data_IF_177819399131
#
_entry.id   IF_177819399131
#
_cell.length_a   1.000
_cell.length_b   1.000
_cell.length_c   1.000
_cell.angle_alpha   90.00
_cell.angle_beta   90.00
_cell.angle_gamma   90.00
#
_symmetry.space_group_name_H-M   'P 1'
#
loop_
_entity.id
_entity.type
_entity.pdbx_description
1 polymer ?
#
# COMPACT_ATOMS: atom_id res chain seq x y z
N UNK A 1 26.60 52.69 -3.38
CA UNK A 1 26.16 52.48 -4.56
C UNK A 1 27.28 51.42 -5.18
N UNK A 2 26.16 50.24 -5.47
CA UNK A 2 26.63 48.90 -6.46
C UNK A 2 26.88 49.78 -7.85
N UNK A 3 27.66 49.24 -8.80
CA UNK A 3 28.16 49.32 -9.65
C UNK A 3 27.23 48.36 -10.53
N UNK A 4 26.12 48.35 -10.93
CA UNK A 4 25.88 47.00 -12.10
C UNK A 4 26.39 47.00 -13.08
N UNK A 5 27.04 45.69 -13.03
CA UNK A 5 27.99 45.83 -14.37
C UNK A 5 27.02 45.00 -15.95
N UNK A 6 27.42 45.75 -16.99
CA UNK A 6 26.84 45.28 -17.75
C UNK A 6 26.66 44.01 -18.23
N UNK A 7 25.81 43.34 -18.14
CA UNK A 7 25.75 41.70 -18.69
C UNK A 7 26.04 42.09 -20.70
N UNK A 8 27.71 41.62 -20.24
CA UNK A 8 27.78 40.94 -21.98
C UNK A 8 26.22 40.14 -22.37
N UNK A 9 25.99 40.59 -23.73
CA UNK A 9 24.83 39.98 -24.75
C UNK A 9 25.78 38.99 -25.34
N UNK A 10 25.69 38.00 -25.22
CA UNK A 10 26.15 37.09 -26.14
C UNK A 10 25.17 37.01 -27.30
N UNK A 11 26.00 37.20 -28.28
CA UNK A 11 24.90 37.19 -29.80
C UNK A 11 25.53 35.62 -30.64
N UNK A 12 24.64 34.65 -30.09
CA UNK A 12 24.24 33.78 -30.86
C UNK A 12 24.56 33.47 -32.60
N UNK A 13 24.95 32.83 -33.19
CA UNK A 13 24.41 32.37 -34.56
C UNK A 13 23.01 32.17 -35.05
N UNK A 14 22.44 32.34 -35.64
CA UNK A 14 21.14 32.27 -36.08
C UNK A 14 21.11 31.06 -36.82
N UNK A 15 20.86 30.37 -36.15
CA UNK A 15 20.76 28.35 -36.65
C UNK A 15 19.29 28.19 -36.90
N UNK A 16 19.16 27.92 -38.20
CA UNK A 16 17.84 27.65 -38.98
C UNK A 16 16.96 26.94 -37.82
N UNK A 17 15.89 26.54 -37.51
CA UNK A 17 15.21 25.52 -36.62
C UNK A 17 15.74 26.35 -35.04
N UNK A 18 16.48 26.85 -34.62
CA UNK A 18 16.89 27.03 -33.03
C UNK A 18 15.76 28.15 -32.27
N UNK A 19 15.33 27.48 -31.68
CA UNK A 19 14.22 28.49 -31.18
C UNK A 19 14.81 28.83 -29.65
N UNK A 20 14.99 30.24 -29.09
CA UNK A 20 15.74 30.03 -27.97
C UNK A 20 15.19 30.23 -26.82
N UNK A 21 15.81 29.60 -26.07
CA UNK A 21 14.83 29.35 -24.55
C UNK A 21 14.24 30.69 -24.01
N UNK A 22 13.04 30.47 -23.50
CA UNK A 22 12.33 31.51 -23.09
C UNK A 22 12.03 30.64 -21.83
N UNK A 23 12.65 31.38 -20.67
CA UNK A 23 12.60 31.45 -19.04
C UNK A 23 10.93 31.20 -19.43
N UNK A 24 10.74 29.72 -18.53
CA UNK A 24 9.04 29.62 -18.07
C UNK A 24 8.75 30.72 -17.50
N UNK A 25 7.54 32.10 -17.52
CA UNK A 25 6.91 32.65 -16.74
C UNK A 25 6.39 32.11 -15.69
N UNK A 26 6.42 32.92 -14.06
CA UNK A 26 5.83 32.36 -13.03
C UNK A 26 4.04 31.84 -13.49
N UNK A 27 3.55 32.88 -14.37
CA UNK A 27 2.17 32.78 -14.58
C UNK A 27 1.68 31.42 -15.76
N UNK A 28 1.69 30.34 -15.18
CA UNK A 28 1.48 29.39 -15.97
C UNK A 28 0.25 29.47 -17.02
N UNK A 29 -0.53 30.64 -16.50
CA UNK A 29 -2.16 30.50 -17.30
C UNK A 29 -1.59 31.54 -18.33
N UNK A 30 -0.93 32.78 -18.41
CA UNK A 30 -0.53 33.45 -19.38
C UNK A 30 0.33 32.56 -20.26
N UNK A 31 1.12 31.39 -20.39
CA UNK A 31 1.76 30.60 -21.40
C UNK A 31 0.56 29.30 -21.97
N UNK A 32 -0.44 29.71 -21.55
CA UNK A 32 -1.81 28.66 -22.48
C UNK A 32 -2.43 29.45 -22.67
N UNK A 33 -2.81 30.93 -22.76
CA UNK A 33 -3.90 31.64 -23.14
C UNK A 33 -4.24 31.83 -24.64
N UNK A 34 -2.46 31.60 -25.34
CA UNK A 34 -2.62 31.86 -26.97
C UNK A 34 -2.49 30.02 -27.73
N UNK A 35 -2.69 29.33 -26.82
CA UNK A 35 -2.71 27.72 -27.47
C UNK A 35 -3.95 27.65 -28.03
N UNK A 36 -4.22 27.13 -29.08
CA UNK A 36 -5.78 26.94 -29.38
C UNK A 36 -6.45 25.72 -28.06
N UNK A 37 -7.20 25.85 -27.55
CA UNK A 37 -7.64 24.87 -26.96
C UNK A 37 -7.93 24.06 -27.41
N UNK A 38 -6.96 22.58 -26.61
CA UNK A 38 -7.17 21.57 -27.56
C UNK A 38 -8.78 21.30 -27.83
N UNK A 39 -9.59 20.99 -28.71
CA UNK A 39 -10.32 19.99 -28.56
C UNK A 39 -10.14 18.89 -28.76
N UNK A 40 -10.48 18.25 -28.15
CA UNK A 40 -9.93 17.08 -27.97
C UNK A 40 -11.10 16.07 -28.76
N UNK A 41 -10.35 15.64 -30.70
CA UNK A 41 -11.16 15.41 -30.82
C UNK A 41 -11.17 13.97 -30.92
N UNK A 42 -12.19 13.23 -30.58
CA UNK A 42 -12.37 11.98 -30.27
C UNK A 42 -12.03 11.29 -31.43
N UNK A 43 -11.20 10.51 -31.00
CA UNK A 43 -10.51 9.30 -32.24
C UNK A 43 -12.13 8.74 -33.04
N UNK A 44 -11.94 8.38 -34.19
CA UNK A 44 -13.07 7.73 -34.94
C UNK A 44 -13.38 6.48 -34.12
N UNK A 45 -14.56 5.78 -34.23
CA UNK A 45 -14.71 4.43 -33.38
C UNK A 45 -14.36 3.50 -34.20
N UNK A 46 -13.61 3.96 -35.63
CA UNK A 46 -13.12 3.04 -36.24
C UNK A 46 -11.71 2.92 -36.83
N UNK A 47 -11.37 4.30 -36.38
CA UNK A 47 -9.77 4.42 -36.58
C UNK A 47 -9.11 3.09 -36.21
N UNK A 48 -7.74 2.88 -37.01
CA UNK A 48 -6.74 1.84 -36.53
C UNK A 48 -5.43 2.12 -37.13
N UNK A 49 -4.92 2.27 -36.05
CA UNK A 49 -3.31 2.77 -36.36
C UNK A 49 -2.56 1.94 -37.11
N UNK A 50 -2.15 2.51 -38.63
CA UNK A 50 -1.87 1.63 -39.82
C UNK A 50 -0.13 1.17 -39.27
N UNK A 51 -0.02 -0.40 -39.66
CA UNK A 51 0.82 -1.23 -39.38
C UNK A 51 2.65 -0.11 -39.94
N UNK A 52 3.25 -0.36 -39.53
CA UNK A 52 4.74 -0.06 -39.37
C UNK A 52 5.54 -0.67 -40.47
N UNK A 53 5.69 0.04 -41.68
CA UNK A 53 6.23 -0.86 -43.54
C UNK A 53 7.73 -0.96 -43.09
N UNK A 54 8.47 -1.37 -43.79
CA UNK A 54 9.48 -0.79 -44.41
C UNK A 54 9.92 0.19 -44.78
N UNK A 55 8.48 0.58 -46.56
CA UNK A 55 8.44 1.54 -47.05
C UNK A 55 8.44 3.04 -46.00
N UNK A 56 8.12 2.71 -45.08
CA UNK A 56 8.02 3.84 -43.77
C UNK A 56 8.94 4.53 -43.19
N UNK A 57 10.10 3.61 -43.73
CA UNK A 57 11.74 4.34 -42.75
C UNK A 57 12.39 4.79 -44.30
N UNK A 58 12.67 5.82 -44.68
CA UNK A 58 13.30 6.18 -45.95
C UNK A 58 15.24 6.08 -45.66
N UNK A 59 16.01 5.87 -44.83
CA UNK A 59 16.65 5.14 -44.44
C UNK A 59 17.44 3.73 -44.64
N UNK A 60 15.94 3.06 -44.10
CA UNK A 60 16.02 1.29 -44.04
C UNK A 60 16.50 0.78 -43.08
N UNK A 61 17.67 1.85 -42.21
CA UNK A 61 18.68 1.20 -40.95
C UNK A 61 18.56 2.30 -39.78
N UNK A 62 18.81 1.48 -38.97
CA UNK A 62 18.70 2.68 -37.62
C UNK A 62 20.17 2.88 -37.33
N UNK A 63 20.57 4.28 -36.56
CA UNK A 63 21.78 5.06 -37.03
C UNK A 63 22.78 3.74 -35.79
N UNK A 64 21.45 3.59 -34.48
CA UNK A 64 22.34 2.96 -33.01
C UNK A 64 22.03 1.71 -33.14
N UNK A 65 22.73 0.72 -32.73
CA UNK A 65 22.35 -1.06 -32.19
C UNK A 65 22.07 -0.79 -30.72
N UNK A 66 20.49 -1.44 -30.49
CA UNK A 66 20.25 -1.54 -28.95
C UNK A 66 20.11 -3.35 -29.11
N UNK A 67 20.59 -3.64 -27.72
CA UNK A 67 20.56 -4.65 -27.32
C UNK A 67 19.61 -4.73 -26.03
N UNK A 68 19.08 -5.75 -25.77
CA UNK A 68 18.85 -5.85 -24.43
C UNK A 68 19.46 -7.52 -23.88
N UNK A 69 18.90 -7.78 -22.45
CA UNK A 69 19.32 -8.86 -21.53
C UNK A 69 18.96 -8.92 -20.59
N UNK A 70 17.84 -10.30 -20.43
CA UNK A 70 17.46 -10.82 -19.35
C UNK A 70 17.96 -11.90 -18.78
N UNK A 71 18.03 -11.81 -17.51
CA UNK A 71 18.35 -13.73 -16.59
C UNK A 71 17.16 -14.22 -16.30
N UNK A 72 17.44 -15.51 -16.88
CA UNK A 72 15.93 -16.55 -16.29
C UNK A 72 16.62 -17.57 -14.99
N UNK A 73 15.33 -17.62 -14.74
CA UNK A 73 15.83 -18.94 -13.10
C UNK A 73 16.26 -20.28 -13.99
N UNK A 74 17.17 -21.17 -13.72
CA UNK A 74 17.97 -22.06 -13.54
C UNK A 74 16.33 -23.19 -13.96
N UNK A 75 15.56 -23.19 -13.43
CA UNK A 75 14.77 -24.63 -13.64
C UNK A 75 13.92 -24.22 -15.06
N UNK A 76 14.13 -23.06 -15.83
CA UNK A 76 13.28 -22.43 -16.66
C UNK A 76 14.35 -23.22 -18.23
N UNK A 77 15.31 -23.33 -17.63
CA UNK A 77 16.20 -23.68 -19.06
C UNK A 77 15.57 -24.17 -19.53
N UNK A 78 15.16 -25.78 -19.34
CA UNK A 78 15.26 -27.06 -19.96
C UNK A 78 13.97 -26.75 -20.89
N UNK A 79 12.96 -25.91 -20.64
CA UNK A 79 12.13 -25.25 -21.83
C UNK A 79 12.27 -24.18 -22.47
N UNK A 80 13.10 -23.21 -22.00
CA UNK A 80 14.25 -22.09 -23.34
C UNK A 80 14.86 -22.67 -24.05
N UNK A 81 15.25 -23.22 -24.02
CA UNK A 81 16.41 -24.49 -24.89
C UNK A 81 15.69 -25.00 -25.86
N UNK A 82 14.52 -25.43 -25.38
CA UNK A 82 13.39 -26.72 -26.33
C UNK A 82 13.02 -25.42 -27.60
N UNK A 83 12.45 -24.01 -26.96
CA UNK A 83 11.77 -23.42 -27.87
C UNK A 83 12.68 -22.58 -28.66
N UNK A 84 13.54 -22.44 -28.39
CA UNK A 84 14.93 -21.11 -28.29
C UNK A 84 15.06 -21.12 -29.88
N UNK A 85 15.51 -22.60 -30.85
CA UNK A 85 15.20 -22.59 -32.66
C UNK A 85 13.62 -21.33 -32.84
N UNK A 86 12.73 -22.03 -32.37
CA UNK A 86 11.74 -21.72 -32.91
C UNK A 86 11.51 -19.71 -32.79
N UNK A 87 11.94 -19.38 -31.20
CA UNK A 87 11.75 -17.89 -31.01
C UNK A 87 13.14 -17.01 -32.14
N UNK A 88 14.02 -17.94 -32.65
CA UNK A 88 15.05 -17.46 -32.92
C UNK A 88 14.20 -17.20 -34.40
N UNK A 89 13.83 -17.85 -35.09
CA UNK A 89 13.54 -17.97 -36.01
C UNK A 89 12.00 -17.02 -36.40
N UNK A 90 11.19 -16.99 -35.51
CA UNK A 90 10.02 -15.05 -35.43
C UNK A 90 10.71 -14.20 -34.83
N UNK A 91 11.92 -13.83 -34.61
CA UNK A 91 12.44 -12.58 -34.57
C UNK A 91 13.22 -12.44 -35.46
N UNK A 92 13.88 -13.55 -36.28
CA UNK A 92 14.51 -13.09 -37.68
C UNK A 92 14.07 -12.38 -38.37
N UNK A 93 12.77 -12.61 -38.48
CA UNK A 93 11.38 -12.48 -39.99
C UNK A 93 11.64 -10.85 -38.94
N UNK A 94 11.72 -10.13 -37.86
CA UNK A 94 11.90 -8.42 -37.66
C UNK A 94 13.02 -8.20 -37.99
N UNK A 95 14.07 -9.31 -38.49
CA UNK A 95 15.68 -8.23 -38.31
C UNK A 95 16.28 -8.13 -36.96
N UNK A 96 15.88 -9.11 -36.04
CA UNK A 96 16.85 -8.82 -34.65
C UNK A 96 16.98 -10.08 -34.39
N UNK A 97 18.48 -10.02 -33.87
CA UNK A 97 19.35 -11.57 -33.41
C UNK A 97 18.92 -11.69 -31.97
N UNK A 98 18.36 -12.93 -31.75
CA UNK A 98 18.36 -13.50 -30.55
C UNK A 98 19.57 -14.21 -30.19
N UNK A 99 20.27 -14.44 -28.91
CA UNK A 99 21.13 -15.47 -28.59
C UNK A 99 21.11 -15.50 -26.88
N UNK A 100 21.17 -16.96 -26.74
CA UNK A 100 20.70 -17.63 -25.56
C UNK A 100 22.59 -18.30 -24.92
N UNK A 101 22.70 -17.64 -23.22
CA UNK A 101 23.67 -18.41 -22.89
C UNK A 101 23.18 -18.75 -21.72
N UNK A 102 23.57 -20.08 -21.35
CA UNK A 102 23.73 -21.26 -20.77
C UNK A 102 24.35 -20.92 -19.43
N UNK A 103 25.03 -20.31 -19.55
CA UNK A 103 26.60 -20.52 -18.53
C UNK A 103 25.94 -19.48 -17.54
N UNK A 104 25.70 -18.06 -18.25
CA UNK A 104 25.35 -17.13 -17.28
C UNK A 104 23.69 -16.78 -16.95
N UNK A 105 22.82 -18.11 -17.70
CA UNK A 105 21.42 -18.25 -17.40
C UNK A 105 20.88 -16.93 -18.38
N UNK A 106 21.41 -16.41 -19.24
CA UNK A 106 20.72 -15.09 -19.73
C UNK A 106 20.29 -15.24 -21.29
N UNK A 107 19.57 -14.68 -21.38
CA UNK A 107 18.95 -14.34 -23.06
C UNK A 107 19.05 -12.77 -23.30
N UNK A 108 19.44 -12.31 -24.68
CA UNK A 108 20.11 -11.33 -25.19
C UNK A 108 19.08 -10.94 -26.74
N UNK A 109 18.51 -10.11 -26.89
CA UNK A 109 18.32 -9.61 -28.40
C UNK A 109 18.82 -8.56 -28.73
N UNK A 110 18.84 -8.33 -29.98
CA UNK A 110 19.86 -7.24 -30.83
C UNK A 110 19.20 -6.78 -31.43
N UNK A 111 19.15 -5.48 -32.15
CA UNK A 111 18.83 -5.20 -33.36
C UNK A 111 20.05 -5.22 -33.98
N UNK A 112 19.44 -5.03 -35.59
CA UNK A 112 20.73 -5.36 -36.57
C UNK A 112 21.04 -3.89 -37.83
N UNK A 113 21.68 -3.90 -38.77
CA UNK A 113 21.61 -2.90 -39.91
C UNK A 113 20.22 -3.17 -40.35
N UNK A 114 19.59 -4.43 -40.65
CA UNK A 114 18.15 -4.12 -41.13
C UNK A 114 17.12 -4.24 -40.46
N UNK A 115 17.24 -3.59 -39.29
CA UNK A 115 15.83 -3.64 -38.51
C UNK A 115 15.19 -2.06 -38.77
N UNK A 116 14.06 -2.67 -39.62
CA UNK A 116 13.43 -0.88 -40.61
C UNK A 116 13.14 -0.64 -39.22
N UNK A 117 11.64 -1.65 -38.26
CA UNK A 117 11.03 -0.37 -37.10
C UNK A 117 12.11 -0.47 -36.05
N UNK A 118 11.97 0.76 -35.18
CA UNK A 118 12.48 1.24 -34.21
C UNK A 118 12.44 0.29 -32.86
N UNK A 119 10.54 0.50 -32.44
CA UNK A 119 10.19 0.19 -31.92
C UNK A 119 9.98 -1.71 -31.21
N UNK A 120 10.32 -2.28 -32.34
CA UNK A 120 10.19 -3.59 -32.32
C UNK A 120 11.41 -4.50 -31.06
N UNK A 121 12.11 -3.58 -30.97
CA UNK A 121 13.60 -4.28 -30.02
C UNK A 121 12.88 -3.98 -28.33
N UNK A 122 11.62 -3.15 -28.13
CA UNK A 122 10.79 -3.12 -27.45
C UNK A 122 10.54 -4.08 -26.80
N UNK A 123 9.26 -4.58 -27.93
CA UNK A 123 8.74 -5.72 -28.09
C UNK A 123 9.76 -7.12 -28.07
N UNK A 124 10.58 -7.15 -28.33
CA UNK A 124 11.34 -8.51 -28.03
C UNK A 124 11.95 -8.57 -26.76
N UNK A 125 12.41 -7.29 -26.58
CA UNK A 125 12.60 -7.08 -24.92
C UNK A 125 11.26 -7.62 -23.81
N UNK A 126 10.25 -7.45 -24.29
CA UNK A 126 9.11 -8.11 -22.81
C UNK A 126 8.65 -9.28 -23.64
N UNK A 127 9.06 -10.05 -24.87
CA UNK A 127 9.33 -11.51 -25.40
C UNK A 127 10.19 -12.21 -24.36
N UNK A 128 11.08 -12.04 -23.89
CA UNK A 128 12.27 -12.27 -23.26
C UNK A 128 11.66 -12.25 -21.50
N UNK A 129 11.57 -10.93 -21.48
CA UNK A 129 11.14 -10.78 -19.90
C UNK A 129 9.98 -12.00 -19.38
N UNK A 130 9.06 -12.12 -20.43
CA UNK A 130 8.31 -13.32 -20.52
C UNK A 130 8.21 -13.98 -20.17
N UNK A 131 9.26 -14.66 -21.32
CA UNK A 131 9.46 -15.90 -20.88
C UNK A 131 10.55 -16.38 -19.70
N UNK A 132 11.06 -15.38 -19.22
CA UNK A 132 12.15 -15.52 -17.94
C UNK A 132 10.83 -15.72 -16.32
N UNK A 133 9.33 -15.27 -16.89
CA UNK A 133 8.24 -15.22 -16.35
C UNK A 133 7.67 -16.00 -16.32
N UNK A 134 8.43 -17.35 -16.99
CA UNK A 134 7.32 -18.68 -17.21
C UNK A 134 6.11 -18.71 -18.27
N UNK A 135 6.13 -16.98 -18.96
CA UNK A 135 5.03 -17.40 -19.70
C UNK A 135 5.08 -18.53 -21.08
N UNK A 136 4.24 -19.24 -21.34
CA UNK A 136 4.39 -20.06 -22.45
C UNK A 136 4.42 -19.42 -23.98
N UNK A 137 5.44 -19.61 -25.00
CA UNK A 137 6.02 -18.82 -25.62
C UNK A 137 5.25 -18.77 -26.78
N UNK A 138 4.12 -19.53 -26.89
CA UNK A 138 2.49 -18.98 -27.86
C UNK A 138 2.23 -17.65 -27.65
N UNK A 139 1.85 -17.56 -25.94
CA UNK A 139 1.70 -16.71 -25.59
C UNK A 139 2.45 -15.38 -25.11
N UNK A 140 3.56 -15.61 -25.64
CA UNK A 140 4.76 -14.49 -25.39
C UNK A 140 4.98 -14.11 -26.77
N UNK A 141 4.82 -15.03 -27.52
CA UNK A 141 4.87 -14.51 -29.12
C UNK A 141 4.24 -13.50 -29.79
N UNK A 142 3.03 -13.51 -29.03
CA UNK A 142 1.21 -12.34 -29.51
C UNK A 142 2.02 -10.83 -29.30
N UNK A 143 3.28 -10.55 -27.82
CA UNK A 143 3.33 -9.31 -27.90
C UNK A 143 4.28 -8.80 -28.91
N UNK A 144 4.77 -9.31 -29.71
CA UNK A 144 4.98 -8.71 -31.09
C UNK A 144 3.98 -8.11 -32.18
N UNK A 145 2.94 -8.49 -32.13
CA UNK A 145 1.69 -7.63 -32.77
C UNK A 145 1.68 -6.08 -31.67
N UNK A 146 1.21 -5.41 -33.03
CA UNK A 146 0.88 -3.91 -32.50
C UNK A 146 -0.12 -3.76 -31.10
N UNK A 147 -1.32 -4.29 -30.96
CA UNK A 147 -2.76 -4.14 -30.76
C UNK A 147 -2.05 -4.48 -29.40
N UNK A 148 -1.25 -5.90 -28.99
CA UNK A 148 -1.02 -6.82 -27.64
C UNK A 148 0.38 -6.13 -27.01
N UNK A 149 0.01 -5.67 -25.78
CA UNK A 149 1.32 -5.51 -24.73
C UNK A 149 1.56 -6.69 -23.39
N UNK A 150 2.69 -6.25 -22.86
CA UNK A 150 3.12 -6.96 -21.41
C UNK A 150 2.81 -5.84 -20.64
N UNK A 151 2.53 -6.88 -19.37
CA UNK A 151 2.62 -5.92 -17.97
C UNK A 151 3.39 -6.83 -17.02
N UNK A 152 4.43 -6.37 -16.44
CA UNK A 152 4.84 -7.35 -15.31
C UNK A 152 4.89 -6.75 -14.11
N UNK A 153 3.72 -7.22 -13.27
CA UNK A 153 3.06 -6.38 -11.88
C UNK A 153 4.02 -6.81 -10.71
N UNK A 154 4.78 -6.08 -10.55
CA UNK A 154 5.08 -6.30 -9.05
C UNK A 154 4.10 -6.50 -7.77
N UNK A 155 3.96 -7.24 -6.89
CA UNK A 155 3.58 -7.94 -5.87
C UNK A 155 4.12 -7.90 -4.69
N UNK A 156 4.34 -7.05 -3.59
CA UNK A 156 4.71 -7.28 -2.45
C UNK A 156 4.11 -6.93 -0.73
N UNK A 157 4.18 -7.71 -0.11
CA UNK A 157 3.46 -7.19 0.94
C UNK A 157 4.39 -8.21 2.34
N UNK A 158 4.48 -6.98 3.56
CA UNK A 158 5.40 -7.06 4.59
C UNK A 158 4.99 -8.56 5.33
N UNK A 159 3.80 -8.83 5.50
CA UNK A 159 3.57 -10.18 6.12
C UNK A 159 3.60 -11.40 4.89
N UNK A 160 4.17 -12.19 5.38
CA UNK A 160 4.35 -13.50 4.48
C UNK A 160 3.14 -14.07 4.32
N UNK A 161 2.65 -14.58 5.59
CA UNK A 161 1.22 -15.43 5.25
C UNK A 161 0.23 -14.76 4.86
N UNK A 162 0.00 -13.33 5.07
CA UNK A 162 -0.87 -12.56 4.26
C UNK A 162 -0.94 -12.33 2.56
N UNK A 163 0.58 -12.34 2.15
CA UNK A 163 0.95 -12.72 1.28
C UNK A 163 0.14 -12.76 0.62
N UNK A 164 0.67 -14.90 0.58
CA UNK A 164 0.07 -16.33 0.29
C UNK A 164 -0.84 -16.25 -0.03
N UNK A 165 -1.89 -16.28 0.99
CA UNK A 165 -3.36 -15.99 1.15
C UNK A 165 -4.21 -14.94 0.19
N UNK A 166 -3.56 -13.63 0.18
CA UNK A 166 -3.84 -13.21 -0.83
C UNK A 166 -3.43 -13.38 -2.51
N UNK A 167 -2.35 -13.81 -2.52
CA UNK A 167 -1.99 -14.23 -3.71
C UNK A 167 -2.78 -15.79 -4.20
N UNK A 168 -2.94 -16.66 -3.55
CA UNK A 168 -3.67 -17.76 -3.48
C UNK A 168 -5.37 -17.47 -4.03
N UNK A 169 -5.71 -16.73 -3.15
CA UNK A 169 -7.00 -16.22 -3.37
C UNK A 169 -7.17 -15.15 -5.05
N UNK A 170 -6.12 -14.72 -5.40
CA UNK A 170 -6.04 -14.10 -6.49
C UNK A 170 -6.40 -15.27 -7.61
N UNK A 171 -5.38 -16.75 -7.60
CA UNK A 171 -5.32 -17.81 -8.39
C UNK A 171 -6.92 -18.06 -8.58
N UNK A 172 -7.23 -18.92 -6.56
CA UNK A 172 -9.11 -19.07 -6.59
C UNK A 172 -8.52 -20.59 -6.58
N UNK A 173 -9.56 -21.40 -6.18
CA UNK A 173 -9.38 -22.49 -6.53
C UNK A 173 -9.01 -23.32 -7.88
N UNK A 174 -7.92 -24.23 -7.63
CA UNK A 174 -7.30 -24.85 -9.48
C UNK A 174 -7.60 -23.94 -10.36
N UNK A 175 -7.06 -22.25 -9.98
CA UNK A 175 -7.17 -21.09 -11.37
C UNK A 175 -8.42 -20.81 -11.42
N UNK A 176 -9.67 -21.29 -11.36
CA UNK A 176 -10.66 -20.53 -11.66
C UNK A 176 -10.99 -19.07 -11.66
N UNK A 177 -10.78 -18.66 -10.45
CA UNK A 177 -11.10 -17.19 -10.75
C UNK A 177 -9.63 -15.99 -11.47
N UNK A 178 -8.64 -17.33 -11.45
CA UNK A 178 -7.99 -16.40 -12.63
C UNK A 178 -8.17 -16.88 -13.85
N UNK A 179 -8.73 -17.79 -14.09
CA UNK A 179 -8.92 -18.18 -16.20
C UNK A 179 -10.65 -17.49 -16.31
N UNK A 180 -11.19 -17.05 -14.90
CA UNK A 180 -12.55 -16.08 -15.17
C UNK A 180 -11.82 -14.54 -15.44
N UNK A 181 -11.18 -14.47 -14.75
CA UNK A 181 -10.20 -13.26 -14.91
C UNK A 181 -9.46 -12.59 -16.74
N UNK A 182 -9.04 -13.80 -16.91
CA UNK A 182 -8.74 -13.79 -18.19
C UNK A 182 -9.51 -13.55 -19.56
N UNK A 183 -10.72 -14.27 -18.84
CA UNK A 183 -12.06 -14.19 -19.95
C UNK A 183 -12.81 -13.17 -20.23
N UNK A 184 -12.35 -12.36 -18.99
CA UNK A 184 -13.43 -11.07 -18.63
C UNK A 184 -12.14 -10.34 -19.03
N UNK A 185 -11.13 -10.20 -19.29
CA UNK A 185 -9.97 -8.94 -19.84
C UNK A 185 -9.75 -9.47 -21.44
N UNK A 186 -9.80 -10.57 -22.04
CA UNK A 186 -9.26 -11.24 -23.07
C UNK A 186 -7.74 -11.09 -22.92
N UNK A 187 -7.37 -11.32 -21.78
CA UNK A 187 -5.70 -11.36 -21.60
C UNK A 187 -5.31 -12.62 -20.85
N UNK A 188 -4.14 -12.93 -21.15
CA UNK A 188 -3.19 -14.34 -20.80
C UNK A 188 -2.74 -13.60 -19.29
N UNK A 189 -2.69 -14.36 -18.12
CA UNK A 189 -2.06 -14.19 -16.75
C UNK A 189 -1.05 -15.27 -16.49
N UNK A 190 -0.51 -14.60 -15.86
CA UNK A 190 0.42 -15.84 -15.16
C UNK A 190 1.24 -15.29 -13.44
N UNK A 191 0.20 -15.90 -12.13
CA UNK A 191 0.71 -15.55 -11.22
C UNK A 191 2.05 -16.35 -10.81
N UNK A 192 3.50 -15.75 -10.76
CA UNK A 192 4.18 -16.65 -10.20
C UNK A 192 5.43 -15.41 -8.84
N UNK A 193 5.42 -16.53 -7.80
CA UNK A 193 5.95 -15.88 -6.88
C UNK A 193 5.68 -14.43 -6.48
N UNK A 194 6.55 -13.21 -6.53
CA UNK A 194 5.98 -12.12 -6.51
C UNK A 194 5.77 -11.41 -7.45
N UNK A 195 5.63 -11.81 -8.45
CA UNK A 195 4.80 -10.80 -10.33
C UNK A 195 3.79 -11.64 -10.23
N UNK A 196 3.04 -10.69 -11.32
CA UNK A 196 1.56 -11.41 -11.41
C UNK A 196 2.14 -10.74 -13.45
N UNK A 197 2.53 -11.53 -14.22
CA UNK A 197 2.48 -11.51 -15.65
C UNK A 197 1.38 -11.17 -16.02
N UNK A 198 0.95 -10.13 -17.15
CA UNK A 198 -0.31 -10.41 -17.92
C UNK A 198 0.00 -10.02 -19.73
N UNK A 199 -0.68 -10.88 -20.53
CA UNK A 199 -0.67 -10.25 -22.41
C UNK A 199 -1.79 -9.96 -22.68
N UNK A 200 -2.20 -8.89 -23.09
CA UNK A 200 -3.26 -8.31 -23.71
C UNK A 200 -3.29 -6.89 -24.34
N UNK A 201 -4.17 -6.15 -24.40
CA UNK A 201 -4.62 -5.02 -24.73
C UNK A 201 -4.08 -4.14 -23.57
N UNK A 202 -3.94 -2.73 -23.79
CA UNK A 202 -3.74 -1.66 -23.14
C UNK A 202 -4.83 -1.27 -22.15
N UNK A 203 -5.97 -1.36 -22.77
CA UNK A 203 -7.22 -1.14 -21.70
C UNK A 203 -7.17 -2.31 -20.98
N UNK A 204 -7.47 -3.45 -21.18
CA UNK A 204 -7.62 -4.73 -20.33
C UNK A 204 -6.31 -4.59 -19.24
N UNK A 205 -5.07 -4.64 -19.27
CA UNK A 205 -3.80 -4.34 -18.94
C UNK A 205 -4.02 -3.77 -17.73
N UNK A 206 -4.61 -2.57 -18.13
CA UNK A 206 -5.26 -1.52 -16.61
C UNK A 206 -6.00 -1.80 -15.88
N UNK A 207 -7.05 -2.53 -16.66
CA UNK A 207 -8.15 -3.14 -15.82
C UNK A 207 -7.60 -4.10 -14.63
N UNK A 208 -7.05 -4.85 -15.45
CA UNK A 208 -6.18 -6.50 -14.51
C UNK A 208 -5.22 -5.36 -13.65
N UNK A 209 -4.26 -4.86 -13.87
CA UNK A 209 -3.55 -4.22 -12.72
C UNK A 209 -4.10 -3.39 -11.93
N UNK A 210 -5.49 -2.90 -12.33
CA UNK A 210 -5.99 -2.50 -10.91
C UNK A 210 -7.03 -3.30 -10.16
N UNK A 211 -7.21 -4.39 -10.58
CA UNK A 211 -7.38 -5.72 -10.03
C UNK A 211 -6.53 -6.52 -8.97
N UNK A 212 -5.11 -6.40 -9.57
CA UNK A 212 -4.40 -6.96 -8.79
C UNK A 212 -3.82 -5.86 -7.39
N UNK A 213 -3.68 -4.87 -7.58
CA UNK A 213 -3.51 -4.09 -6.75
C UNK A 213 -4.87 -4.20 -5.70
N UNK A 214 -6.06 -3.85 -5.89
CA UNK A 214 -7.29 -4.33 -5.46
C UNK A 214 -7.05 -5.11 -4.23
N UNK A 215 -6.63 -6.95 -4.90
CA UNK A 215 -6.46 -7.61 -4.23
C UNK A 215 -5.61 -7.70 -3.18
N UNK A 216 -4.34 -7.37 -3.72
CA UNK A 216 -3.25 -7.50 -3.12
C UNK A 216 -3.08 -7.09 -1.91
N UNK A 217 -3.29 -5.45 -2.38
CA UNK A 217 -3.28 -4.24 -1.38
C UNK A 217 -4.44 -3.98 -0.71
N UNK A 218 -5.40 -3.34 -1.00
CA UNK A 218 -6.60 -2.82 -0.57
C UNK A 218 -7.65 -3.99 0.58
N UNK A 219 -7.11 -5.53 -0.21
CA UNK A 219 -7.92 -6.06 0.69
C UNK A 219 -9.08 -6.95 -0.28
N UNK A 220 -9.63 -6.20 -1.16
CA UNK A 220 -10.57 -6.88 -2.28
C UNK A 220 -11.11 -8.16 -2.54
N UNK A 221 -12.23 -8.73 -2.75
CA UNK A 221 -11.86 -10.60 -3.31
C UNK A 221 -12.44 -9.77 -4.74
N UNK A 222 -11.51 -11.12 -5.50
CA UNK A 222 -11.54 -10.54 -7.28
C UNK A 222 -12.27 -11.22 -7.83
N UNK A 223 -13.28 -11.81 -6.85
CA UNK A 223 -14.39 -12.00 -7.42
C UNK A 223 -15.73 -11.01 -7.62
N UNK A 224 -16.10 -9.74 -6.52
CA UNK A 224 -16.41 -8.20 -6.70
C UNK A 224 -16.21 -7.79 -7.64
N UNK A 225 -14.52 -7.31 -8.62
CA UNK A 225 -14.10 -6.83 -9.44
C UNK A 225 -14.70 -7.85 -10.72
N UNK A 226 -14.74 -8.91 -10.94
CA UNK A 226 -14.79 -10.07 -12.08
C UNK A 226 -16.38 -9.74 -12.49
N UNK A 227 -16.91 -9.86 -11.15
CA UNK A 227 -18.60 -9.08 -11.10
C UNK A 227 -18.91 -8.08 -11.71
N UNK A 228 -18.30 -6.62 -11.21
CA UNK A 228 -18.26 -5.62 -11.80
C UNK A 228 -18.00 -5.65 -13.48
N UNK A 229 -16.43 -6.32 -13.90
CA UNK A 229 -16.23 -6.17 -15.27
C UNK A 229 -17.41 -6.77 -16.51
N UNK A 230 -18.10 -7.96 -15.74
CA UNK A 230 -18.95 -8.58 -16.72
C UNK A 230 -20.49 -7.99 -16.75
N UNK A 231 -21.07 -7.19 -15.67
CA UNK A 231 -21.79 -6.11 -15.73
C UNK A 231 -21.50 -4.87 -16.73
N UNK A 232 -20.14 -4.15 -16.60
CA UNK A 232 -19.28 -3.61 -17.42
C UNK A 232 -19.62 -3.78 -19.05
N UNK A 233 -19.48 -5.13 -19.21
CA UNK A 233 -18.71 -5.82 -20.78
C UNK A 233 -20.35 -6.21 -21.27
N UNK A 234 -21.83 -6.51 -20.27
CA UNK A 234 -23.47 -6.37 -20.74
C UNK A 234 -23.48 -4.73 -20.78
N UNK A 235 -23.34 -4.00 -20.24
CA UNK A 235 -24.22 -2.56 -20.65
C UNK A 235 -23.33 -2.03 -21.59
N UNK A 236 -21.99 -2.04 -22.09
CA UNK A 236 -20.94 -1.87 -23.55
C UNK A 236 -21.50 -2.82 -24.46
N UNK A 237 -21.96 -4.22 -24.37
CA UNK A 237 -23.28 -4.39 -25.52
C UNK A 237 -24.04 -3.74 -25.80
N UNK A 238 -25.27 -2.98 -24.78
CA UNK A 238 -26.72 -2.80 -25.16
C UNK A 238 -26.36 -1.86 -25.57
N UNK A 239 -26.86 -1.08 -27.22
CA UNK A 239 -26.36 -0.08 -27.11
C UNK A 239 -27.77 1.28 -27.00
N UNK A 240 -28.50 0.77 -25.92
CA UNK A 240 -29.41 1.99 -24.85
C UNK A 240 -28.98 2.37 -24.00
N UNK A 241 -27.45 2.07 -23.84
CA UNK A 241 -27.44 2.64 -22.43
C UNK A 241 -25.68 3.19 -22.42
N UNK A 242 -25.52 3.39 -23.88
CA UNK A 242 -24.45 3.98 -24.68
C UNK A 242 -24.04 5.48 -24.02
N UNK A 243 -25.02 6.53 -23.73
CA UNK A 243 -25.32 7.99 -23.27
C UNK A 243 -25.72 7.82 -21.54
N UNK A 244 -25.90 7.09 -20.99
CA UNK A 244 -26.25 7.15 -19.44
C UNK A 244 -24.96 6.92 -18.57
N UNK A 245 -25.02 7.24 -17.46
CA UNK A 245 -23.61 6.94 -16.14
C UNK A 245 -24.32 5.65 -15.85
N UNK A 246 -23.23 4.73 -15.67
CA UNK A 246 -23.02 3.34 -15.15
C UNK A 246 -23.25 3.27 -13.68
N UNK A 247 -22.70 4.14 -12.88
CA UNK A 247 -22.50 3.85 -11.50
C UNK A 247 -23.69 3.52 -11.28
N UNK A 248 -24.66 3.81 -11.60
CA UNK A 248 -26.29 2.97 -10.74
C UNK A 248 -26.38 1.71 -10.44
N UNK A 249 -25.38 1.13 -12.01
CA UNK A 249 -25.76 -0.35 -12.39
C UNK A 249 -24.59 -1.02 -11.39
N UNK A 250 -23.30 -0.39 -11.30
CA UNK A 250 -22.51 -1.29 -10.78
C UNK A 250 -22.49 -1.57 -9.26
N UNK A 251 -22.05 -2.50 -9.08
CA UNK A 251 -22.23 -2.84 -7.53
C UNK A 251 -20.95 -2.40 -6.72
N UNK A 252 -21.23 -0.97 -5.88
CA UNK A 252 -20.82 -0.67 -5.38
C UNK A 252 -19.82 -1.27 -4.46
N UNK A 253 -18.67 -1.51 -4.12
CA UNK A 253 -17.73 -1.70 -2.70
C UNK A 253 -17.30 -1.26 -1.71
N UNK A 254 -18.73 -1.26 -0.68
CA UNK A 254 -18.74 -0.30 0.49
C UNK A 254 -17.39 -1.15 1.23
N UNK A 255 -16.35 -0.59 2.10
CA UNK A 255 -15.64 -1.03 2.85
C UNK A 255 -16.87 -1.10 4.16
N UNK A 256 -16.99 -2.08 4.62
CA UNK A 256 -17.46 -2.04 5.86
C UNK A 256 -17.00 -2.22 6.68
N UNK A 257 -16.65 -0.55 7.38
CA UNK A 257 -16.16 -0.53 8.10
C UNK A 257 -16.92 -0.51 9.67
N UNK A 258 -16.82 -1.41 10.65
CA UNK A 258 -17.17 -1.54 12.10
C UNK A 258 -16.99 -0.21 12.83
N UNK A 259 -16.25 0.60 12.23
CA UNK A 259 -15.66 1.87 13.25
C UNK A 259 -16.50 2.29 13.85
N UNK A 260 -17.66 2.11 14.65
CA UNK A 260 -17.85 2.38 15.64
C UNK A 260 -17.15 1.50 17.05
N UNK A 261 -16.72 1.33 17.07
CA UNK A 261 -16.08 0.47 18.07
C UNK A 261 -15.75 1.78 19.25
N UNK A 262 -17.31 1.49 20.54
CA UNK A 262 -16.82 2.74 21.46
C UNK A 262 -15.52 2.44 22.23
N UNK A 263 -14.65 3.57 21.98
CA UNK A 263 -13.55 3.65 22.75
C UNK A 263 -14.43 3.60 24.09
N UNK A 264 -13.38 2.82 24.70
CA UNK A 264 -13.69 2.80 26.47
C UNK A 264 -13.61 4.14 27.16
N UNK A 265 -14.27 4.69 28.06
CA UNK A 265 -13.95 5.73 28.82
C UNK A 265 -12.63 5.70 29.29
N UNK A 266 -12.41 4.37 30.18
CA UNK A 266 -10.53 4.95 30.38
C UNK A 266 -9.69 3.85 29.49
N UNK A 267 -8.96 5.03 28.35
CA UNK A 267 -7.98 4.48 27.82
C UNK A 267 -6.55 4.03 28.60
N UNK A 268 -5.94 2.90 28.82
CA UNK A 268 -5.18 2.62 29.36
C UNK A 268 -3.89 3.48 28.19
N UNK A 269 -3.23 4.39 29.04
CA UNK A 269 -2.27 4.87 28.85
C UNK A 269 -0.61 3.95 28.54
N UNK A 270 0.03 3.79 27.46
CA UNK A 270 0.98 2.61 27.44
C UNK A 270 2.52 3.17 27.94
N UNK A 271 3.37 2.67 29.04
CA UNK A 271 4.11 3.07 29.71
C UNK A 271 5.04 2.80 28.68
N UNK A 272 6.27 4.08 29.03
CA UNK A 272 7.35 4.45 28.39
C UNK A 272 8.16 3.43 27.81
N UNK A 273 9.40 3.47 27.02
CA UNK A 273 9.52 1.97 27.32
C UNK A 273 11.01 2.48 27.60
N UNK A 274 11.17 1.56 28.41
CA UNK A 274 12.50 1.74 29.95
C UNK A 274 13.24 -0.07 28.66
N UNK A 275 14.55 0.54 28.81
CA UNK A 275 15.71 -0.92 28.17
C UNK A 275 15.78 -1.56 29.04
N UNK A 276 15.63 -1.33 30.57
CA UNK A 276 16.24 -2.20 31.93
C UNK A 276 14.97 -2.65 32.04
N UNK A 277 14.71 -4.26 31.87
CA UNK A 277 14.11 -4.81 32.76
C UNK A 277 13.38 -4.56 33.96
N UNK A 278 12.20 -4.64 34.65
CA UNK A 278 12.12 -4.49 36.14
C UNK A 278 12.55 -5.43 36.67
N UNK A 279 12.82 -5.07 38.22
CA UNK A 279 13.40 -6.31 39.32
C UNK A 279 12.54 -7.32 39.19
N UNK A 280 12.92 -8.65 39.12
CA UNK A 280 11.99 -9.45 39.10
C UNK A 280 10.99 -9.64 40.67
N UNK A 281 10.08 -10.12 40.97
CA UNK A 281 9.42 -10.23 42.27
C UNK A 281 10.39 -11.31 42.91
N UNK A 282 10.68 -10.74 44.19
CA UNK A 282 11.25 -11.48 45.01
C UNK A 282 10.75 -12.82 45.45
N UNK A 283 11.75 -13.62 45.58
CA UNK A 283 10.73 -15.06 46.39
C UNK A 283 10.36 -14.74 47.68
N UNK A 284 9.38 -16.17 48.12
CA UNK A 284 9.15 -15.59 49.60
C UNK A 284 9.83 -16.20 50.51
N UNK A 285 11.24 -16.29 49.95
CA UNK A 285 12.01 -16.69 50.68
C UNK A 285 12.99 -15.70 50.91
N UNK A 286 13.29 -14.79 49.71
CA UNK A 286 14.11 -13.83 49.43
C UNK A 286 13.43 -12.69 50.38
N UNK A 287 12.11 -12.76 50.57
CA UNK A 287 11.14 -11.64 51.11
C UNK A 287 11.18 -11.83 52.75
N UNK A 288 11.68 -12.92 53.22
CA UNK A 288 11.68 -13.62 54.83
C UNK A 288 13.82 -12.87 54.80
N UNK A 289 14.03 -13.79 54.29
CA UNK A 289 15.42 -13.36 54.71
C UNK A 289 15.93 -11.86 54.43
N UNK A 290 15.65 -10.86 53.42
CA UNK A 290 15.04 -9.03 53.82
C UNK A 290 15.15 -8.97 54.70
N UNK A 291 13.90 -9.83 55.73
CA UNK A 291 13.22 -9.12 56.60
C UNK A 291 13.77 -9.13 58.17
N UNK A 292 14.93 -10.44 57.92
CA UNK A 292 15.61 -11.21 58.66
C UNK A 292 14.90 -11.96 59.63
N UNK A 293 13.29 -12.64 59.11
CA UNK A 293 12.26 -13.30 60.00
C UNK A 293 12.98 -14.84 59.29
N UNK A 294 13.53 -14.95 58.79
CA UNK A 294 13.91 -16.51 57.98
C UNK A 294 14.70 -17.39 58.87
N UNK A 295 15.36 -16.49 59.80
CA UNK A 295 16.39 -16.82 60.81
C UNK A 295 15.94 -17.34 62.36
N UNK A 296 14.56 -16.48 62.47
CA UNK A 296 13.75 -16.92 63.54
C UNK A 296 12.88 -17.66 64.12
N UNK A 297 13.31 -18.53 65.32
CA UNK A 297 12.85 -19.72 65.52
C UNK A 297 11.50 -19.54 65.36
N UNK A 298 10.18 -20.42 65.24
CA UNK A 298 9.11 -20.49 65.14
C UNK A 298 8.10 -19.88 66.54
N UNK A 299 9.57 -20.26 67.32
CA UNK A 299 8.73 -19.38 68.91
C UNK A 299 8.45 -18.15 69.25
N UNK A 300 9.88 -17.67 68.44
CA UNK A 300 9.87 -16.29 68.68
C UNK A 300 9.05 -15.26 67.13
N UNK A 301 8.80 -16.34 66.55
CA UNK A 301 7.96 -15.50 64.98
C UNK A 301 6.12 -15.52 66.01
N UNK A 302 6.05 -16.50 66.48
CA UNK A 302 5.15 -16.39 67.16
C UNK A 302 4.35 -15.42 67.96
N UNK A 303 5.83 -15.47 68.87
CA UNK A 303 5.56 -14.38 69.74
C UNK A 303 5.37 -12.58 69.72
N UNK A 304 6.05 -12.54 68.22
CA UNK A 304 6.40 -11.84 67.78
C UNK A 304 5.11 -10.97 67.29
N UNK A 305 4.78 -12.25 66.82
CA UNK A 305 3.06 -11.93 65.55
C UNK A 305 2.08 -11.99 66.93
N UNK A 306 1.99 -12.46 68.62
CA UNK A 306 1.21 -11.88 69.36
C UNK A 306 1.35 -10.21 69.75
N UNK A 307 2.53 -10.20 69.93
CA UNK A 307 2.86 -8.58 70.70
C UNK A 307 2.50 -7.93 69.66
N UNK A 308 2.89 -7.91 68.20
CA UNK A 308 2.03 -7.05 67.17
C UNK A 308 0.35 -7.03 66.88
N UNK A 309 0.14 -7.74 67.63
CA UNK A 309 -1.58 -8.11 67.48
C UNK A 309 -2.07 -7.09 68.64
N UNK A 310 -1.49 -7.53 69.89
CA UNK A 310 -1.72 -6.74 71.15
C UNK A 310 -1.87 -5.21 71.00
N UNK A 311 -0.31 -4.65 70.38
CA UNK A 311 -0.40 -3.33 70.07
C UNK A 311 -0.90 -2.80 69.26
N UNK A 312 -1.54 -3.91 68.17
CA UNK A 312 -2.57 -3.01 67.05
C UNK A 312 -4.06 -3.05 67.69
N UNK A 313 -4.24 -4.49 68.62
CA UNK A 313 -5.54 -4.10 69.13
C UNK A 313 -5.49 -2.69 70.17
N UNK A 314 -4.55 -2.31 71.10
CA UNK A 314 -4.20 -0.88 72.08
C UNK A 314 -4.55 -0.11 70.85
N UNK A 315 -4.16 0.52 69.76
CA UNK A 315 -4.32 1.43 69.07
C UNK A 315 -5.44 1.91 68.65
N UNK A 316 -6.20 0.64 68.10
CA UNK A 316 -7.88 0.66 67.45
C UNK A 316 -8.57 0.90 68.40
N UNK A 317 -8.23 0.63 69.86
CA UNK A 317 -8.96 0.92 70.99
C UNK A 317 -8.79 2.31 71.30
N UNK A 318 -7.70 2.47 71.26
CA UNK A 318 -7.21 4.26 71.13
C UNK A 318 -7.84 5.21 70.35
N UNK A 319 -8.19 4.19 69.42
CA UNK A 319 -8.66 5.15 67.85
C UNK A 319 -10.90 5.35 68.12
N UNK A 320 -10.72 4.05 68.34
CA UNK A 320 -12.01 3.93 69.00
C UNK A 320 -12.41 4.79 70.43
N UNK A 321 -11.38 4.81 71.79
CA UNK A 321 -11.82 6.03 72.92
C UNK A 321 -11.98 7.50 72.39
N UNK A 322 -11.10 7.44 71.30
CA UNK A 322 -11.25 8.89 70.81
C UNK A 322 -12.41 9.58 69.90
N UNK A 323 -12.79 8.67 69.05
CA UNK A 323 -13.74 8.23 67.95
C UNK A 323 -15.36 8.67 69.05
N UNK A 324 -15.39 7.35 69.97
CA UNK A 324 -16.53 7.80 70.37
C UNK A 324 -16.43 8.65 71.74
N UNK A 325 -15.15 9.43 72.23
CA UNK A 325 -14.94 11.32 73.26
C UNK A 325 -15.57 12.03 71.87
N UNK A 326 -14.92 12.08 70.56
CA UNK A 326 -15.36 13.21 69.82
C UNK A 326 -16.99 13.40 69.59
N UNK A 327 -17.51 11.78 69.57
CA UNK A 327 -19.13 12.04 69.39
C UNK A 327 -19.66 12.54 70.17
N UNK A 328 -19.00 12.54 72.16
CA UNK A 328 -20.08 13.06 72.67
C UNK A 328 -19.60 14.66 72.82
N UNK A 329 -18.55 15.21 72.00
CA UNK A 329 -18.98 16.38 72.03
C UNK A 329 -19.84 17.18 71.14
N UNK A 330 -20.98 18.36 71.62
CA UNK A 330 -21.91 18.32 70.79
C UNK A 330 -21.40 19.16 69.81
N UNK A 331 -21.58 18.77 68.25
CA UNK A 331 -20.97 20.09 67.00
C UNK A 331 -21.59 21.04 67.75
N UNK A 332 -20.66 22.30 67.00
CA UNK A 332 -20.33 23.71 67.44
C UNK A 332 -21.51 24.21 66.84
N UNK A 333 -22.75 24.88 66.94
CA UNK A 333 -23.83 25.30 66.61
C UNK A 333 -23.77 26.57 65.69
N UNK A 334 -23.45 26.33 64.43
CA UNK A 334 -23.47 27.29 63.62
C UNK A 334 -24.55 28.74 63.51
N UNK A 335 -25.01 29.32 64.30
CA UNK A 335 -26.25 30.50 64.42
C UNK A 335 -26.41 30.92 62.99
N UNK A 336 -27.73 30.32 62.57
CA UNK A 336 -27.79 31.18 61.33
C UNK A 336 -28.87 32.27 61.50
N UNK A 337 -28.42 33.65 61.09
CA UNK A 337 -29.34 34.57 61.23
C UNK A 337 -30.92 34.46 60.12
N UNK A 338 -32.20 34.39 60.02
CA UNK A 338 -33.14 34.29 59.40
C UNK A 338 -33.30 34.94 58.19
N UNK A 339 -33.37 34.99 57.26
CA UNK A 339 -33.34 35.86 56.02
C UNK A 339 -34.79 36.04 55.50
N UNK A 340 -35.23 37.35 55.46
CA UNK A 340 -36.84 37.24 54.96
C UNK A 340 -36.30 37.71 53.43
N UNK A 341 -37.24 37.04 53.04
CA UNK A 341 -37.92 36.98 51.31
C UNK A 341 -37.57 38.16 50.53
N UNK A 342 -37.43 38.08 49.44
CA UNK A 342 -37.65 39.10 48.41
C UNK A 342 -37.30 38.65 46.89
N UNK A 343 -37.27 38.66 46.17
CA UNK A 343 -37.32 38.85 44.62
C UNK A 343 -35.95 38.02 43.78
N UNK A 344 -36.43 37.35 42.40
CA UNK A 344 -35.43 36.28 41.51
C UNK A 344 -33.91 37.45 41.57
N UNK A 345 -33.51 37.33 40.12
CA UNK A 345 -33.22 35.41 39.34
C UNK A 345 -31.92 34.73 39.32
N UNK A 346 -31.97 33.39 39.39
CA UNK A 346 -31.10 32.68 38.39
C UNK A 346 -29.69 32.52 38.13
N UNK A 347 -29.01 31.50 38.40
CA UNK A 347 -27.89 31.25 37.69
C UNK A 347 -26.56 30.67 39.11
N UNK A 348 -25.59 29.52 38.99
CA UNK A 348 -25.43 28.21 39.06
C UNK A 348 -25.04 27.51 40.20
N UNK A 349 -25.79 26.50 40.94
CA UNK A 349 -24.81 25.35 41.76
C UNK A 349 -23.89 25.33 41.08
N UNK A 350 -22.28 25.83 41.73
CA UNK A 350 -20.90 25.29 42.19
C UNK A 350 -21.42 24.20 42.73
N UNK A 351 -20.67 22.62 42.33
CA UNK A 351 -20.07 21.82 43.06
C UNK A 351 -19.09 22.21 43.75
N UNK A 352 -19.04 21.89 45.21
CA UNK A 352 -17.82 22.32 46.06
C UNK A 352 -17.45 20.50 46.16
N UNK A 353 -16.08 20.38 45.21
CA UNK A 353 -15.40 19.10 45.55
C UNK A 353 -15.04 19.11 47.34
N UNK A 354 -15.19 18.01 47.77
CA UNK A 354 -15.02 17.21 48.85
C UNK A 354 -13.57 16.71 48.58
N UNK A 355 -12.39 17.34 48.68
CA UNK A 355 -11.24 17.35 48.97
C UNK A 355 -11.15 15.88 50.00
N UNK A 356 -10.10 14.76 49.99
CA UNK A 356 -10.17 14.14 50.77
C UNK A 356 -8.66 13.88 51.09
N UNK A 357 -8.27 14.75 52.34
CA UNK A 357 -6.90 15.13 52.83
C UNK A 357 -6.68 13.37 53.10
N UNK A 358 -5.89 13.18 52.42
CA UNK A 358 -5.24 11.99 52.95
C UNK A 358 -4.04 12.51 53.87
N UNK A 359 -3.73 12.26 55.17
CA UNK A 359 -2.95 12.51 56.09
C UNK A 359 -2.01 10.81 56.09
N UNK A 360 -0.59 11.51 56.25
CA UNK A 360 0.84 10.85 55.76
C UNK A 360 0.57 9.30 56.53
#
# INVERSE_FOLDING_TARGET
MVKKTKRQTLNFPEVQGWTPYKAFSKNKEELFKDLPTHEYVEVPKNWKEPEFKPEDNPHGRLFAASSYATLFPKYREKYIKEIWPALRKVLLEHHIRAELDLTESSMEVRTTPKTFDPFIILKARDVIRLLARSVPFEQAVRVLQDDIFADIIEINLTNRERFIKRRNRLIGYEGETLKALELSTNSYIVVQGKTVSAVGQYEDLKQVRKIVWSCIYDNVHPAYSIKRLLIVKKLQADPTKQNISWDRFLPKLKKKVLSRRHKPHKIRKKKEYTPFPPAPTPSKVDIELAKGTYFLAEAERKRLKRESKIAKSEQVAKQRKLKRAAAFIPPEERVKRPKLDGTAPDQPKKKKHKQLEREP
#
